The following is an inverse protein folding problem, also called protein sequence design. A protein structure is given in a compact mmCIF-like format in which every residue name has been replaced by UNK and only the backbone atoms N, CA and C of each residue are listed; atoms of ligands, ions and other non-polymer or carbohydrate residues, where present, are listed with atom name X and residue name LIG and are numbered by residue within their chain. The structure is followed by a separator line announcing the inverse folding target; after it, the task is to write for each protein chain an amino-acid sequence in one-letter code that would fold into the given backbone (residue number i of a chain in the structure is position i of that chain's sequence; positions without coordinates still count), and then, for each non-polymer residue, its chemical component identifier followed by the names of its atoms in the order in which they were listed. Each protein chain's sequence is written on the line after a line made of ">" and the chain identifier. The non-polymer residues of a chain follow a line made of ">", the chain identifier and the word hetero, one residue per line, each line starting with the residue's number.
data_IF_394862374825
#
_entry.id   IF_394862374825
#
_cell.length_a   1.000
_cell.length_b   1.000
_cell.length_c   1.000
_cell.angle_alpha   90.00
_cell.angle_beta   90.00
_cell.angle_gamma   90.00
#
_symmetry.space_group_name_H-M   'P 1'
#
loop_
_entity.id
_entity.type
_entity.pdbx_description
1 polymer ?
#
# COMPACT_ATOMS: atom_id res chain seq x y z
N UNK A 1 -6.75 11.07 42.92
CA UNK A 1 -5.67 10.73 42.61
C UNK A 1 -5.24 9.44 42.00
N UNK A 2 -5.11 8.99 41.21
CA UNK A 2 -4.94 7.52 40.81
C UNK A 2 -4.58 7.50 39.56
N UNK A 3 -3.35 7.37 39.13
CA UNK A 3 -3.06 7.80 37.53
C UNK A 3 -2.33 6.31 37.50
N UNK A 4 -3.23 5.58 36.85
CA UNK A 4 -2.72 4.39 36.55
C UNK A 4 -1.89 4.28 35.16
N UNK A 5 -0.11 4.50 35.61
CA UNK A 5 0.77 4.48 34.40
C UNK A 5 0.69 3.02 33.51
N UNK A 6 -0.28 2.97 32.63
CA UNK A 6 0.29 1.55 31.81
C UNK A 6 0.91 1.84 30.59
N UNK A 7 2.14 0.86 31.46
CA UNK A 7 3.77 1.01 30.33
C UNK A 7 3.71 -0.36 30.04
N UNK A 8 3.53 -0.42 28.67
CA UNK A 8 4.23 -1.65 28.11
C UNK A 8 4.09 -2.94 27.79
N UNK A 9 4.01 -3.07 26.78
CA UNK A 9 4.30 -4.83 26.21
C UNK A 9 2.75 -5.56 26.51
N UNK A 10 2.88 -7.07 25.70
CA UNK A 10 1.94 -7.67 25.29
C UNK A 10 0.80 -8.19 25.22
N UNK A 11 0.37 -8.28 24.30
CA UNK A 11 -1.03 -8.91 23.43
C UNK A 11 -2.16 -9.52 24.82
N UNK A 12 -3.25 -9.46 24.44
CA UNK A 12 -4.06 -10.67 25.43
C UNK A 12 -3.99 -10.82 26.50
N UNK A 13 -5.44 -10.52 27.03
CA UNK A 13 -6.55 -10.31 27.44
C UNK A 13 -7.52 -9.08 28.04
N UNK A 14 -9.05 -8.96 27.31
CA UNK A 14 -9.73 -7.83 27.83
C UNK A 14 -10.81 -8.93 28.99
N UNK A 15 -10.10 -7.97 30.23
CA UNK A 15 -10.43 -8.55 30.97
C UNK A 15 -12.18 -7.92 31.39
N UNK A 16 -13.38 -8.53 31.71
CA UNK A 16 -14.59 -7.98 31.54
C UNK A 16 -14.85 -6.70 32.87
N UNK A 17 -13.78 -6.48 33.07
CA UNK A 17 -13.72 -5.17 33.86
C UNK A 17 -13.51 -4.12 32.85
N UNK A 18 -12.77 -4.53 31.94
CA UNK A 18 -12.66 -3.28 31.11
C UNK A 18 -13.87 -2.52 29.98
N UNK A 19 -14.47 -4.13 29.88
CA UNK A 19 -15.99 -3.58 29.17
C UNK A 19 -16.69 -2.76 29.99
N UNK A 20 -16.39 -2.68 31.22
CA UNK A 20 -17.65 -1.76 32.31
C UNK A 20 -17.13 -0.51 31.83
N UNK A 21 -16.34 -0.03 31.53
CA UNK A 21 -15.54 1.27 31.86
C UNK A 21 -15.93 2.12 30.40
N UNK A 22 -15.94 1.38 29.51
CA UNK A 22 -16.62 1.45 27.90
C UNK A 22 -17.42 2.00 28.11
N UNK A 23 -18.49 1.50 28.38
CA UNK A 23 -19.84 1.75 28.67
C UNK A 23 -20.48 3.14 29.42
N UNK A 24 -19.64 3.23 30.40
CA UNK A 24 -20.09 4.42 31.23
C UNK A 24 -18.88 5.95 30.58
N UNK A 25 -18.31 6.04 30.06
CA UNK A 25 -17.99 7.14 29.46
C UNK A 25 -17.79 6.96 27.90
N UNK A 26 -18.58 7.55 27.40
CA UNK A 26 -18.80 7.32 25.60
C UNK A 26 -17.10 8.29 25.20
N UNK A 27 -16.49 8.46 25.68
CA UNK A 27 -14.76 9.17 25.74
C UNK A 27 -14.01 7.96 26.22
N UNK A 28 -14.34 6.69 26.55
CA UNK A 28 -13.41 5.92 26.73
C UNK A 28 -13.25 5.17 24.76
N UNK A 29 -14.51 4.90 24.23
CA UNK A 29 -14.94 4.76 23.10
C UNK A 29 -14.10 5.50 21.76
N UNK A 30 -14.25 6.71 22.33
CA UNK A 30 -13.51 7.50 21.42
C UNK A 30 -11.83 7.54 21.84
N UNK A 31 -10.95 7.26 22.71
CA UNK A 31 -9.61 6.87 22.97
C UNK A 31 -9.69 5.73 22.37
N UNK A 32 -10.13 4.76 22.65
CA UNK A 32 -9.73 3.37 21.76
C UNK A 32 -9.93 3.08 20.59
N UNK A 33 -10.98 4.44 19.77
CA UNK A 33 -10.96 4.61 18.61
C UNK A 33 -10.12 5.35 17.72
N UNK A 34 -9.37 5.99 18.59
CA UNK A 34 -7.94 7.10 18.47
C UNK A 34 -7.41 6.72 18.33
N UNK A 35 -6.67 5.58 19.42
CA UNK A 35 -5.58 4.43 19.20
C UNK A 35 -5.40 3.77 17.78
N UNK A 36 -6.59 3.31 18.02
CA UNK A 36 -6.41 2.15 16.36
C UNK A 36 -5.86 3.58 15.45
N UNK A 37 -6.44 4.52 14.98
CA UNK A 37 -6.14 5.12 13.94
C UNK A 37 -4.47 5.90 14.14
N UNK A 38 -3.53 5.28 14.85
CA UNK A 38 -2.09 5.41 15.32
C UNK A 38 -1.34 4.76 14.71
N UNK A 39 -1.46 3.63 14.44
CA UNK A 39 -0.39 2.47 13.75
C UNK A 39 0.60 3.31 12.99
N UNK A 40 2.03 3.16 13.46
CA UNK A 40 2.98 3.84 12.83
C UNK A 40 3.43 2.77 11.27
N UNK A 41 2.87 3.99 10.30
CA UNK A 41 4.10 3.16 9.03
C UNK A 41 5.19 2.87 9.56
N UNK A 42 5.51 1.33 9.24
CA UNK A 42 6.93 0.99 9.61
C UNK A 42 7.12 1.33 8.03
N UNK A 43 8.31 1.86 8.69
CA UNK A 43 9.13 1.98 6.98
C UNK A 43 9.54 0.79 5.97
N UNK A 44 8.92 0.02 6.11
CA UNK A 44 9.01 -1.41 5.36
C UNK A 44 9.83 -1.04 3.96
N UNK A 45 11.30 -1.66 3.55
CA UNK A 45 11.68 -1.39 2.54
C UNK A 45 11.82 -2.69 1.68
N UNK A 46 11.25 -2.65 0.58
CA UNK A 46 11.87 -4.05 -0.32
C UNK A 46 13.55 -3.98 -0.78
N UNK A 47 14.49 -5.26 -0.32
CA UNK A 47 15.41 -4.97 -0.50
C UNK A 47 15.24 -6.06 -2.11
N UNK A 48 15.50 -5.21 -3.37
CA UNK A 48 15.37 -5.92 -4.97
C UNK A 48 17.20 -6.38 -5.02
N UNK A 49 17.45 -7.05 -6.02
CA UNK A 49 17.80 -7.94 -6.73
C UNK A 49 18.21 -6.75 -7.83
N UNK A 50 19.35 -6.56 -8.39
CA UNK A 50 19.63 -5.43 -9.76
C UNK A 50 18.99 -6.01 -10.54
N UNK A 51 19.06 -7.31 -10.91
CA UNK A 51 18.34 -7.14 -12.41
C UNK A 51 16.97 -7.27 -12.22
N UNK A 52 16.12 -7.05 -11.00
CA UNK A 52 14.70 -7.44 -11.16
C UNK A 52 14.50 -5.00 -10.91
N UNK A 53 15.67 -4.71 -10.29
CA UNK A 53 15.33 -3.32 -10.51
C UNK A 53 15.57 -2.69 -11.58
N UNK A 54 16.51 -3.10 -12.29
CA UNK A 54 16.88 -2.88 -13.71
C UNK A 54 15.64 -3.10 -14.52
N UNK A 55 14.89 -4.35 -14.59
CA UNK A 55 13.46 -4.56 -15.19
C UNK A 55 12.39 -3.66 -15.09
N UNK A 56 12.34 -2.99 -13.65
CA UNK A 56 11.21 -1.87 -13.75
C UNK A 56 11.73 -0.71 -14.07
N UNK A 57 12.86 -0.58 -13.66
CA UNK A 57 13.33 1.36 -14.48
C UNK A 57 13.20 0.82 -15.77
N UNK A 58 14.47 -0.15 -16.50
CA UNK A 58 13.46 0.32 -18.01
C UNK A 58 11.60 0.28 -18.38
N UNK A 59 11.09 -0.37 -17.67
CA UNK A 59 9.36 -0.30 -18.31
C UNK A 59 9.33 1.32 -17.61
N UNK A 60 9.56 1.89 -16.34
CA UNK A 60 9.48 3.46 -15.97
C UNK A 60 10.12 4.25 -17.44
N UNK A 61 10.86 3.87 -17.50
CA UNK A 61 11.93 4.97 -18.87
C UNK A 61 10.92 4.82 -19.98
N UNK A 62 10.46 3.68 -20.31
CA UNK A 62 9.44 3.63 -21.56
C UNK A 62 8.18 4.24 -21.68
N UNK A 63 7.35 4.37 -20.33
CA UNK A 63 6.28 4.72 -19.62
C UNK A 63 6.59 6.14 -19.77
N UNK A 64 8.06 6.48 -19.51
CA UNK A 64 8.28 8.04 -19.73
C UNK A 64 8.65 8.61 -20.77
N UNK A 65 8.92 8.41 -21.96
CA UNK A 65 9.23 8.15 -23.26
C UNK A 65 7.79 8.21 -23.74
N UNK A 66 6.81 7.78 -23.31
CA UNK A 66 5.40 7.75 -24.29
C UNK A 66 4.47 8.69 -23.90
N UNK A 67 4.98 9.39 -22.14
CA UNK A 67 4.14 10.61 -21.99
C UNK A 67 5.02 11.14 -22.63
N UNK A 68 5.81 11.63 -22.85
CA UNK A 68 6.53 12.63 -23.38
C UNK A 68 6.03 12.73 -25.32
N UNK A 69 6.20 11.55 -25.77
CA UNK A 69 5.68 11.28 -26.71
C UNK A 69 4.11 12.20 -27.33
N UNK A 70 2.92 12.03 -26.28
CA UNK A 70 1.86 12.02 -26.12
C UNK A 70 1.87 14.04 -25.68
N UNK A 71 3.21 14.55 -24.80
CA UNK A 71 3.15 16.08 -25.05
C UNK A 71 3.73 16.46 -26.00
N UNK A 72 4.31 16.06 -26.93
CA UNK A 72 4.48 16.21 -28.65
C UNK A 72 3.21 16.21 -29.09
N UNK A 73 2.69 15.37 -29.31
CA UNK A 73 1.63 15.27 -30.05
C UNK A 73 0.62 16.54 -29.41
N UNK A 74 0.56 16.64 -28.43
CA UNK A 74 -0.48 18.24 -27.95
C UNK A 74 0.41 19.64 -28.27
N UNK A 75 1.65 19.70 -28.69
CA UNK A 75 2.22 21.00 -28.91
C UNK A 75 2.02 20.97 -30.65
N UNK A 76 1.75 20.01 -31.30
CA UNK A 76 1.67 19.91 -32.44
C UNK A 76 0.08 19.69 -32.99
N UNK A 77 -0.72 20.07 -32.40
CA UNK A 77 -2.24 19.96 -32.28
C UNK A 77 -2.76 18.76 -33.00
N UNK A 78 -1.85 17.76 -32.58
CA UNK A 78 -2.10 16.36 -33.16
C UNK A 78 -3.46 15.90 -32.88
N UNK A 79 -4.57 14.88 -33.59
CA UNK A 79 -6.16 15.11 -34.01
C UNK A 79 -6.35 13.80 -32.37
N UNK A 80 -7.20 14.34 -31.74
CA UNK A 80 -7.74 13.93 -30.35
C UNK A 80 -8.14 12.55 -30.42
N UNK A 81 -8.30 12.00 -31.26
CA UNK A 81 -8.46 10.29 -31.00
C UNK A 81 -7.08 9.55 -31.02
N UNK A 82 -6.07 9.98 -31.73
CA UNK A 82 -4.94 9.41 -31.94
C UNK A 82 -4.28 9.56 -30.29
N UNK A 83 -4.35 11.10 -29.90
CA UNK A 83 -3.87 11.25 -28.32
C UNK A 83 -4.37 10.23 -27.27
N UNK A 84 -5.62 9.79 -27.39
CA UNK A 84 -6.97 8.98 -26.72
C UNK A 84 -5.98 7.88 -26.66
N UNK A 85 -5.96 7.46 -28.10
CA UNK A 85 -5.13 5.82 -28.29
C UNK A 85 -3.77 5.62 -27.28
N UNK A 86 -2.87 7.16 -27.76
CA UNK A 86 -1.86 6.95 -27.09
C UNK A 86 -1.48 6.47 -25.53
N UNK A 87 -2.98 7.73 -24.81
CA UNK A 87 -3.31 7.60 -23.35
C UNK A 87 -3.68 6.36 -22.77
N UNK A 88 -4.34 5.45 -23.70
CA UNK A 88 -4.45 4.62 -23.14
C UNK A 88 -3.64 3.22 -23.29
N UNK A 89 -2.87 3.76 -24.48
CA UNK A 89 -1.53 2.38 -24.27
C UNK A 89 -0.32 3.06 -23.18
N UNK A 90 -0.50 4.26 -22.47
CA UNK A 90 0.57 4.66 -21.26
C UNK A 90 -0.12 4.04 -20.45
N UNK A 91 -1.82 3.98 -20.18
CA UNK A 91 -2.38 3.53 -19.07
C UNK A 91 -2.11 1.80 -19.08
N UNK A 92 -2.24 1.12 -20.24
CA UNK A 92 -2.09 -0.26 -20.35
C UNK A 92 -0.46 -0.43 -19.64
N UNK A 93 0.48 0.27 -20.10
CA UNK A 93 1.71 -0.09 -19.82
C UNK A 93 1.80 0.17 -18.00
N UNK A 94 1.08 0.97 -17.29
CA UNK A 94 1.16 1.32 -16.36
C UNK A 94 0.45 0.30 -15.22
N UNK A 95 -0.47 -0.07 -15.54
CA UNK A 95 -1.55 -1.22 -15.21
C UNK A 95 -0.46 -2.60 -14.88
N UNK A 96 0.41 -3.09 -16.30
CA UNK A 96 1.28 -4.17 -16.82
C UNK A 96 2.62 -3.49 -15.61
N UNK A 97 3.09 -2.60 -15.02
CA UNK A 97 4.32 -2.06 -14.46
C UNK A 97 3.51 -2.71 -13.01
N UNK A 98 2.54 -2.34 -12.43
CA UNK A 98 1.72 -2.46 -11.09
C UNK A 98 1.74 -3.68 -11.07
N UNK A 99 1.35 -4.85 -11.96
CA UNK A 99 1.16 -6.03 -12.07
C UNK A 99 2.70 -6.66 -12.09
N UNK A 100 3.60 -6.52 -12.47
CA UNK A 100 4.98 -6.81 -12.11
C UNK A 100 5.13 -6.39 -10.78
N UNK A 101 5.18 -4.92 -10.01
CA UNK A 101 5.19 -5.00 -8.77
C UNK A 101 4.95 -5.80 -7.97
N UNK A 102 3.60 -6.02 -7.77
CA UNK A 102 2.65 -6.95 -7.05
C UNK A 102 2.92 -8.48 -7.15
N UNK A 103 3.54 -8.49 -8.56
CA UNK A 103 3.72 -10.24 -8.50
C UNK A 103 5.99 -10.49 -7.73
N UNK A 104 5.95 -9.58 -7.98
CA UNK A 104 7.20 -9.02 -6.99
C UNK A 104 6.86 -9.24 -5.82
N UNK A 105 6.36 -8.47 -5.00
CA UNK A 105 5.93 -8.45 -3.93
C UNK A 105 5.28 -9.98 -2.97
N UNK A 106 4.19 -10.21 -3.82
CA UNK A 106 4.04 -11.89 -3.48
C UNK A 106 4.71 -12.49 -3.24
N UNK A 107 5.50 -12.37 -4.10
CA UNK A 107 6.71 -14.10 -3.98
C UNK A 107 8.23 -13.19 -3.17
N UNK A 108 7.97 -12.45 -2.62
CA UNK A 108 8.59 -12.22 -1.56
C UNK A 108 8.32 -11.46 -0.03
N UNK A 109 8.26 -10.27 -0.07
CA UNK A 109 7.79 -9.87 1.31
C UNK A 109 6.58 -11.00 1.45
N UNK A 110 5.60 -11.27 1.09
CA UNK A 110 4.60 -11.93 1.86
C UNK A 110 4.55 -13.25 1.92
N UNK A 111 5.35 -13.94 0.68
CA UNK A 111 5.62 -15.55 0.96
C UNK A 111 6.74 -15.40 2.50
N UNK A 112 7.59 -14.24 2.88
CA UNK A 112 8.44 -14.54 3.73
C UNK A 112 7.61 -14.08 5.19
N UNK A 113 6.67 -13.17 4.93
CA UNK A 113 5.79 -13.28 6.39
C UNK A 113 4.98 -14.44 6.18
N UNK A 114 4.18 -14.47 5.31
CA UNK A 114 3.38 -15.78 5.49
C UNK A 114 3.85 -17.17 6.06
N UNK A 115 5.27 -17.25 6.00
CA UNK A 115 6.45 -18.50 6.34
C UNK A 115 6.41 -18.07 8.06
N UNK A 116 6.41 -17.13 8.33
CA UNK A 116 6.87 -16.61 9.80
C UNK A 116 5.32 -16.60 10.68
N UNK A 117 4.24 -17.02 9.78
CA UNK A 117 3.11 -16.93 10.33
C UNK A 117 2.31 -15.41 10.68
N UNK A 118 2.68 -14.96 10.05
CA UNK A 118 2.03 -13.67 9.90
C UNK A 118 0.56 -13.43 9.32
N UNK A 119 -0.17 -13.75 9.56
CA UNK A 119 -1.55 -13.84 8.64
C UNK A 119 -2.34 -12.01 7.97
N UNK A 120 -1.75 -11.03 9.00
CA UNK A 120 -2.17 -9.75 8.73
C UNK A 120 -1.46 -9.37 7.34
N UNK A 121 -0.68 -10.23 6.89
CA UNK A 121 -0.06 -9.72 5.81
C UNK A 121 -1.16 -10.06 4.40
N UNK A 122 -1.97 -10.63 4.65
CA UNK A 122 -3.58 -11.17 3.63
C UNK A 122 -3.84 -9.66 3.77
N UNK A 123 -4.32 -9.54 4.47
CA UNK A 123 -5.48 -7.97 4.59
C UNK A 123 -4.13 -6.99 3.82
N UNK A 124 -3.02 -6.57 3.89
CA UNK A 124 -2.32 -5.57 3.43
C UNK A 124 -2.22 -5.87 1.77
N UNK A 125 -2.36 -7.31 1.14
CA UNK A 125 -2.01 -7.76 -0.26
C UNK A 125 -3.94 -6.91 -0.80
N UNK A 126 -4.93 -7.59 0.01
CA UNK A 126 -6.36 -7.19 -0.77
C UNK A 126 -6.54 -5.68 -0.68
N UNK A 127 -5.56 -5.14 0.32
CA UNK A 127 -5.70 -3.68 0.17
C UNK A 127 -4.71 -2.86 -0.78
N UNK A 128 -3.66 -3.53 -1.55
CA UNK A 128 -2.74 -3.24 -1.98
C UNK A 128 -3.51 -3.82 -3.55
N UNK A 129 -3.95 -4.55 -4.00
CA UNK A 129 -4.63 -4.81 -4.92
C UNK A 129 -6.11 -3.97 -5.05
N UNK A 130 -6.95 -4.08 -4.48
CA UNK A 130 -8.10 -2.73 -4.60
C UNK A 130 -7.56 -1.31 -4.78
N UNK A 131 -5.92 -0.92 -4.81
CA UNK A 131 -5.43 0.20 -5.49
C UNK A 131 -5.36 -0.07 -6.82
N UNK A 132 -4.95 -1.14 -7.20
CA UNK A 132 -4.13 -1.75 -8.84
C UNK A 132 -5.48 -1.85 -9.92
N UNK A 133 -6.71 -1.78 -8.93
CA UNK A 133 -7.93 -2.07 -9.72
C UNK A 133 -9.20 -1.19 -9.31
#
# INVERSE_FOLDING_TARGET
>A
MIILIITGSGEKRLNSLFLFCLTLYPIGYIILYITKRGERVENKRTHRHDNEKKKIINRINRIEGQLRGIKNMVEKDSYCDDILIQISAVANSVKSLGRLILNNHMKSCVKDELIKGNDEIIDEVINSFSRLY
#
